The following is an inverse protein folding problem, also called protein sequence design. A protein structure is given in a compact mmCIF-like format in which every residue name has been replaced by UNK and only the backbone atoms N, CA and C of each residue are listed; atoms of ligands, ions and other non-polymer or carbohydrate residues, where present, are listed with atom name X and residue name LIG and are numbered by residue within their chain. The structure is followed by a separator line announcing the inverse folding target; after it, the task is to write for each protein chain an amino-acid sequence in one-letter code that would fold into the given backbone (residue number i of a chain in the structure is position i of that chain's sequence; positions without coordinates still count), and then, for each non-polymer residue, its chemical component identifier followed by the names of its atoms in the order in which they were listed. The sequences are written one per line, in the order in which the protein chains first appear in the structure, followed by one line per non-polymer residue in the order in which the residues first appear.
data_IF_450810410588
#
_entry.id   IF_450810410588
#
_cell.length_a   1.000
_cell.length_b   1.000
_cell.length_c   1.000
_cell.angle_alpha   90.00
_cell.angle_beta   90.00
_cell.angle_gamma   90.00
#
_symmetry.space_group_name_H-M   'P 1'
#
loop_
_entity.id
_entity.type
_entity.pdbx_description
1 polymer ?
#
# COMPACT_ATOMS: atom_id res chain seq x y z
N UNK A 1 49.54 41.54 -42.62
CA UNK A 1 48.99 40.35 -42.87
C UNK A 1 48.43 39.15 -41.29
N UNK A 2 47.55 39.85 -41.00
CA UNK A 2 47.44 39.60 -39.51
C UNK A 2 46.04 38.20 -39.99
N UNK A 3 46.30 36.69 -39.05
CA UNK A 3 45.42 35.47 -38.93
C UNK A 3 45.03 35.49 -37.74
N UNK A 4 43.99 36.00 -37.86
CA UNK A 4 42.58 35.75 -36.95
C UNK A 4 42.37 34.03 -36.97
N UNK A 5 42.65 33.25 -35.49
CA UNK A 5 42.47 32.22 -35.69
C UNK A 5 41.06 32.55 -34.88
N UNK A 6 39.81 31.53 -35.05
CA UNK A 6 38.82 31.12 -34.38
C UNK A 6 38.70 29.98 -33.61
N UNK A 7 38.58 30.55 -32.27
CA UNK A 7 38.40 29.15 -31.19
C UNK A 7 37.00 28.93 -31.25
N UNK A 8 36.96 27.64 -31.80
CA UNK A 8 35.61 26.71 -31.36
C UNK A 8 35.07 26.42 -30.15
N UNK A 9 34.61 27.06 -29.00
CA UNK A 9 34.08 27.09 -27.80
C UNK A 9 32.92 25.49 -28.03
N UNK A 10 33.05 24.21 -27.24
CA UNK A 10 31.88 23.67 -27.55
C UNK A 10 31.04 23.57 -26.29
N UNK A 11 30.00 24.08 -26.93
CA UNK A 11 28.75 23.88 -25.84
C UNK A 11 28.15 22.57 -24.99
N UNK A 12 29.09 22.45 -24.05
CA UNK A 12 28.72 21.02 -23.35
C UNK A 12 26.85 21.18 -22.86
N UNK A 13 25.98 20.40 -23.61
CA UNK A 13 24.08 20.62 -23.47
C UNK A 13 24.50 19.68 -22.01
N UNK A 14 24.32 20.31 -20.46
CA UNK A 14 23.53 19.28 -19.69
C UNK A 14 22.38 18.93 -19.32
N UNK A 15 21.83 17.88 -19.75
CA UNK A 15 20.68 16.92 -19.76
C UNK A 15 20.32 16.98 -18.32
N UNK A 16 19.30 17.73 -17.61
CA UNK A 16 18.85 17.80 -16.54
C UNK A 16 17.84 16.69 -16.56
N UNK A 17 17.98 15.81 -16.21
CA UNK A 17 16.96 14.63 -15.85
C UNK A 17 16.21 14.81 -14.51
N UNK A 18 14.96 15.31 -15.22
CA UNK A 18 14.28 15.93 -13.78
C UNK A 18 13.69 14.78 -13.09
N UNK A 19 13.76 14.03 -12.43
CA UNK A 19 13.16 12.88 -11.66
C UNK A 19 11.80 13.10 -11.02
N UNK A 20 10.52 12.38 -11.50
CA UNK A 20 9.18 12.43 -11.01
C UNK A 20 9.91 13.04 -9.34
N UNK A 21 9.22 14.40 -8.58
CA UNK A 21 8.99 14.14 -7.50
C UNK A 21 7.54 13.54 -6.79
N UNK A 22 7.70 12.66 -6.12
CA UNK A 22 6.49 11.69 -5.97
C UNK A 22 5.93 12.69 -4.53
N UNK A 23 5.11 13.33 -4.60
CA UNK A 23 4.48 14.23 -3.90
C UNK A 23 4.24 12.99 -2.61
N UNK A 24 5.01 13.88 -1.45
CA UNK A 24 4.73 13.02 -0.28
C UNK A 24 3.26 13.04 -0.10
N UNK A 25 2.85 12.37 0.16
CA UNK A 25 1.33 11.61 0.40
C UNK A 25 0.85 12.59 2.35
N UNK A 26 0.06 13.47 1.80
CA UNK A 26 -0.21 14.52 2.96
C UNK A 26 -0.82 13.35 4.17
N UNK A 27 -0.33 13.01 5.47
CA UNK A 27 -0.76 12.30 6.19
C UNK A 27 -1.74 12.42 6.72
N UNK A 28 -2.56 11.56 6.67
CA UNK A 28 -3.91 11.33 7.01
C UNK A 28 -4.91 10.90 5.62
N UNK A 29 -4.38 10.54 4.39
CA UNK A 29 -5.15 10.27 2.77
C UNK A 29 -4.91 8.52 3.40
N UNK A 30 -5.52 7.54 2.76
CA UNK A 30 -5.59 6.48 2.75
C UNK A 30 -5.24 5.82 1.10
N UNK A 31 -5.69 6.14 0.13
CA UNK A 31 -5.32 6.50 -0.86
C UNK A 31 -4.10 6.69 -1.90
N UNK A 32 -3.37 7.62 -0.95
CA UNK A 32 -2.01 8.22 -1.27
C UNK A 32 -0.82 6.83 -0.82
N UNK A 33 -1.17 5.76 0.05
CA UNK A 33 -0.33 4.67 0.91
C UNK A 33 -0.13 4.06 0.17
N UNK A 34 -1.43 3.80 -0.96
CA UNK A 34 -0.93 2.61 -2.15
C UNK A 34 -0.82 2.95 -3.52
N UNK A 35 -0.04 2.84 -4.55
CA UNK A 35 -0.66 3.00 -5.58
C UNK A 35 -0.81 1.96 -6.43
N UNK A 36 -1.60 1.90 -7.82
CA UNK A 36 -1.95 0.88 -8.48
C UNK A 36 -0.33 -0.52 -8.57
N UNK A 37 0.46 0.21 -9.45
CA UNK A 37 2.03 -0.49 -9.32
C UNK A 37 2.49 -1.15 -8.02
N UNK A 38 2.19 -1.10 -7.11
CA UNK A 38 2.64 -1.36 -5.51
C UNK A 38 1.62 -2.60 -5.20
N UNK A 39 0.57 -2.28 -6.12
CA UNK A 39 -0.84 -3.51 -5.38
C UNK A 39 -0.33 -4.47 -6.60
N UNK A 40 -0.13 -4.55 -7.39
CA UNK A 40 0.23 -4.86 -8.45
C UNK A 40 1.52 -5.95 -8.06
N UNK A 41 2.40 -5.19 -7.49
CA UNK A 41 3.92 -5.88 -6.81
C UNK A 41 3.31 -6.94 -6.12
N UNK A 42 2.57 -6.33 -5.11
CA UNK A 42 2.29 -7.30 -4.00
C UNK A 42 0.98 -8.67 -4.47
N UNK A 43 0.50 -8.36 -5.42
CA UNK A 43 -0.59 -9.55 -5.59
C UNK A 43 -0.25 -10.01 -6.81
N UNK A 44 0.44 -9.84 -7.67
CA UNK A 44 0.43 -9.72 -8.90
C UNK A 44 -0.77 -9.67 -9.89
N UNK A 45 -1.85 -8.58 -9.32
CA UNK A 45 -2.99 -8.47 -10.41
C UNK A 45 -2.86 -6.96 -10.33
N UNK A 46 -3.46 -6.79 -12.00
CA UNK A 46 -3.56 -5.26 -12.35
C UNK A 46 -4.63 -4.41 -11.03
N UNK A 47 -4.45 -3.32 -10.22
CA UNK A 47 -5.49 -2.72 -10.10
C UNK A 47 -5.73 -1.47 -11.17
N UNK A 48 -7.12 -0.50 -10.59
CA UNK A 48 -7.46 0.45 -11.13
C UNK A 48 -6.71 1.49 -9.89
N UNK A 49 -7.28 2.73 -10.39
CA UNK A 49 -6.91 3.82 -9.27
C UNK A 49 -7.67 3.90 -8.47
N UNK A 50 -7.06 4.49 -7.02
CA UNK A 50 -8.11 4.27 -5.82
C UNK A 50 -8.53 5.13 -5.49
N UNK A 51 -10.49 4.95 -5.10
CA UNK A 51 -11.32 4.85 -4.65
C UNK A 51 -11.73 6.14 -3.82
N UNK A 52 -11.63 6.59 -2.85
CA UNK A 52 -11.84 7.17 -1.85
C UNK A 52 -12.89 7.29 -0.97
N UNK A 53 -12.94 6.63 -0.52
CA UNK A 53 -14.63 6.09 0.62
C UNK A 53 -14.70 7.77 1.50
N UNK A 54 -14.04 7.78 2.32
CA UNK A 54 -13.05 8.65 3.08
C UNK A 54 -11.62 9.28 3.07
N UNK A 55 -11.10 10.26 3.88
CA UNK A 55 -9.66 10.19 4.47
C UNK A 55 -9.34 9.56 4.85
N UNK A 56 -9.76 8.49 5.39
CA UNK A 56 -9.46 7.12 6.06
C UNK A 56 -9.32 6.06 5.52
N UNK A 57 -10.52 5.70 4.36
CA UNK A 57 -10.78 5.04 3.78
C UNK A 57 -10.15 4.76 2.10
N UNK A 58 -9.14 4.28 1.56
CA UNK A 58 -9.29 3.73 0.08
C UNK A 58 -9.49 2.27 -0.27
N UNK A 59 -9.85 1.96 -1.42
CA UNK A 59 -10.47 1.14 -2.23
C UNK A 59 -9.86 1.00 -3.64
N UNK A 60 -9.57 -0.02 -3.77
CA UNK A 60 -8.54 0.00 -5.38
C UNK A 60 -9.31 -1.82 -5.89
N UNK A 61 -10.00 -1.44 -7.23
CA UNK A 61 -10.11 -2.19 -7.59
C UNK A 61 -9.28 -3.22 -8.23
N UNK A 62 -9.10 -4.83 -8.05
CA UNK A 62 -8.03 -5.74 -8.39
C UNK A 62 -8.47 -6.58 -9.47
N UNK A 63 -8.03 -7.17 -10.30
CA UNK A 63 -8.58 -8.21 -10.78
C UNK A 63 -7.70 -9.61 -10.28
N UNK A 64 -7.65 -10.06 -8.91
CA UNK A 64 -6.98 -10.99 -8.43
C UNK A 64 -7.41 -12.32 -8.16
N UNK A 65 -8.88 -12.88 -9.10
CA UNK A 65 -9.50 -13.93 -9.05
C UNK A 65 -9.76 -13.94 -10.77
N UNK A 66 -9.78 -14.59 -11.45
CA UNK A 66 -10.44 -15.29 -12.68
C UNK A 66 -12.07 -15.47 -12.31
N UNK A 67 -12.69 -14.57 -13.02
CA UNK A 67 -14.13 -15.53 -13.13
C UNK A 67 -15.08 -14.62 -11.14
N UNK A 68 -14.09 -13.81 -10.65
CA UNK A 68 -14.86 -13.47 -9.55
C UNK A 68 -15.81 -11.92 -10.04
N UNK A 69 -17.02 -12.30 -9.25
CA UNK A 69 -17.51 -10.50 -9.42
C UNK A 69 -17.42 -9.35 -8.42
N UNK A 70 -16.27 -9.93 -7.78
CA UNK A 70 -15.59 -8.79 -6.86
C UNK A 70 -14.37 -9.05 -6.12
N UNK A 71 -13.63 -8.69 -6.79
CA UNK A 71 -12.30 -8.32 -6.24
C UNK A 71 -11.41 -6.67 -5.73
N UNK A 72 -11.17 -6.69 -4.75
CA UNK A 72 -10.70 -5.47 -4.52
C UNK A 72 -9.70 -5.29 -3.48
N UNK A 73 -9.01 -4.51 -3.00
CA UNK A 73 -7.82 -3.93 -1.25
C UNK A 73 -8.40 -2.74 -1.07
N UNK A 74 -9.07 -3.30 0.24
CA UNK A 74 -8.88 -1.91 0.88
C UNK A 74 -8.08 -1.42 1.95
N UNK A 75 -7.86 0.03 2.20
CA UNK A 75 -7.31 0.14 3.48
C UNK A 75 -7.88 1.66 3.75
N UNK A 76 -7.79 0.82 5.33
CA UNK A 76 -8.51 2.00 6.74
C UNK A 76 -7.40 2.46 7.58
N UNK A 77 -7.46 3.58 7.62
CA UNK A 77 -6.71 4.18 8.85
C UNK A 77 -7.35 4.29 9.83
N UNK A 78 -6.55 3.75 11.16
CA UNK A 78 -7.47 3.31 12.38
C UNK A 78 -7.02 4.65 13.37
N UNK A 79 -7.42 5.01 14.74
CA UNK A 79 -7.07 5.76 15.17
C UNK A 79 -5.99 4.34 16.37
N UNK A 80 -4.42 4.61 16.70
CA UNK A 80 -3.72 3.51 17.21
C UNK A 80 -4.26 3.13 18.78
N UNK A 81 -4.87 3.82 19.17
CA UNK A 81 -5.39 4.04 20.67
C UNK A 81 -6.73 2.50 20.47
N UNK A 82 -7.18 2.34 19.98
CA UNK A 82 -7.72 1.22 19.32
C UNK A 82 -7.74 -0.07 18.80
N UNK A 83 -6.21 0.30 18.10
CA UNK A 83 -5.22 -1.10 18.08
C UNK A 83 -5.45 -2.32 18.79
N UNK A 84 -5.37 -1.83 20.15
CA UNK A 84 -5.16 -3.28 21.15
C UNK A 84 -6.16 -3.90 21.63
N UNK A 85 -7.53 -3.45 21.83
CA UNK A 85 -8.80 -3.27 21.14
C UNK A 85 -8.97 -4.26 20.57
N UNK A 86 -8.80 -4.57 19.61
CA UNK A 86 -9.24 -5.11 18.14
C UNK A 86 -8.28 -6.70 18.18
N UNK A 87 -7.37 -6.46 18.97
CA UNK A 87 -7.17 -8.26 19.95
C UNK A 87 -7.84 -8.90 20.52
N UNK A 88 -9.05 -8.35 21.11
CA UNK A 88 -9.92 -8.68 22.01
C UNK A 88 -10.86 -8.90 21.45
N UNK A 89 -11.24 -9.35 19.83
CA UNK A 89 -12.39 -9.73 19.52
C UNK A 89 -13.01 -11.18 19.96
N UNK A 90 -14.57 -11.12 19.66
CA UNK A 90 -15.01 -12.10 20.21
C UNK A 90 -15.13 -13.47 18.94
N UNK A 91 -15.57 -14.53 19.67
CA UNK A 91 -16.09 -15.24 18.57
C UNK A 91 -16.86 -15.27 17.35
N UNK A 92 -17.51 -15.17 16.10
CA UNK A 92 -16.40 -16.53 15.28
C UNK A 92 -15.27 -15.63 15.03
N UNK A 93 -14.43 -14.59 15.30
CA UNK A 93 -12.93 -14.12 14.54
C UNK A 93 -12.06 -14.60 15.76
N UNK A 94 -11.15 -15.12 14.49
CA UNK A 94 -9.68 -15.32 14.82
C UNK A 94 -8.58 -14.73 14.95
N UNK A 95 -8.03 -14.35 15.99
CA UNK A 95 -7.08 -13.33 16.09
C UNK A 95 -5.59 -13.97 15.96
N UNK A 96 -4.66 -13.64 14.62
CA UNK A 96 -3.62 -14.26 14.68
C UNK A 96 -2.13 -13.22 14.75
N UNK A 97 -1.44 -13.44 15.70
CA UNK A 97 -0.52 -12.22 15.74
C UNK A 97 0.50 -12.41 14.63
N UNK A 98 0.86 -11.09 14.15
CA UNK A 98 1.93 -11.25 12.67
C UNK A 98 3.25 -10.74 12.98
N UNK A 99 4.52 -11.18 12.91
CA UNK A 99 5.64 -10.52 12.87
C UNK A 99 6.09 -9.95 11.57
N UNK A 100 7.42 -9.02 11.62
CA UNK A 100 7.82 -8.97 10.46
C UNK A 100 7.37 -7.77 9.60
N UNK A 101 6.08 -6.73 10.24
CA UNK A 101 5.72 -6.14 9.67
C UNK A 101 5.11 -4.81 10.75
N UNK A 102 5.64 -3.44 10.63
CA UNK A 102 5.24 -2.13 11.37
C UNK A 102 5.93 -2.40 13.06
N UNK A 103 5.55 -2.46 13.93
CA UNK A 103 6.07 -2.65 15.56
C UNK A 103 5.09 -3.29 15.97
N UNK A 104 4.10 -3.56 15.66
CA UNK A 104 3.16 -4.80 15.90
C UNK A 104 2.11 -4.80 14.76
N UNK A 105 1.57 -6.10 14.77
CA UNK A 105 0.42 -6.48 13.61
C UNK A 105 0.05 -7.82 14.04
N UNK A 106 -1.35 -7.71 13.51
CA UNK A 106 -2.29 -9.21 13.76
C UNK A 106 -3.19 -9.35 12.28
N UNK A 107 -3.73 -10.17 12.19
CA UNK A 107 -4.37 -10.63 11.38
C UNK A 107 -5.88 -10.95 12.14
N UNK A 108 -6.99 -10.55 11.87
CA UNK A 108 -8.02 -10.51 12.31
C UNK A 108 -8.88 -11.38 10.68
N UNK A 109 -9.69 -13.13 11.32
CA UNK A 109 -10.11 -13.74 10.58
C UNK A 109 -11.71 -14.38 10.59
N UNK A 110 -12.51 -13.98 10.32
CA UNK A 110 -13.93 -14.33 10.13
C UNK A 110 -14.23 -15.20 9.08
N UNK A 111 -14.56 -16.35 9.29
CA UNK A 111 -15.02 -17.27 8.10
C UNK A 111 -13.65 -17.39 7.10
N UNK A 112 -14.01 -17.26 5.76
CA UNK A 112 -13.50 -16.65 4.44
C UNK A 112 -12.02 -15.48 4.24
N UNK A 113 -13.16 -14.25 5.43
CA UNK A 113 -12.65 -12.95 5.07
C UNK A 113 -11.24 -12.67 6.04
N UNK A 114 -9.97 -12.18 5.72
CA UNK A 114 -9.15 -11.99 6.51
C UNK A 114 -8.73 -10.53 6.27
N UNK A 115 -8.28 -9.70 7.40
CA UNK A 115 -6.98 -8.43 7.28
C UNK A 115 -6.40 -8.14 8.35
N UNK A 116 -5.05 -7.79 7.99
CA UNK A 116 -4.03 -7.26 8.53
C UNK A 116 -4.27 -6.31 9.37
N UNK A 117 -3.94 -6.17 10.39
CA UNK A 117 -3.86 -4.84 11.25
C UNK A 117 -2.55 -4.04 11.93
N UNK A 118 -1.95 -3.39 11.38
CA UNK A 118 -0.75 -3.07 11.36
C UNK A 118 -0.67 -1.52 12.79
N UNK A 119 0.25 -1.83 13.85
CA UNK A 119 0.78 -0.68 13.65
C UNK A 119 2.13 0.18 13.59
N UNK A 120 2.23 1.11 13.22
CA UNK A 120 3.56 1.71 13.09
C UNK A 120 3.81 3.16 13.82
N UNK A 121 4.70 3.12 14.53
CA UNK A 121 4.73 4.36 15.67
C UNK A 121 3.06 4.80 16.22
N UNK A 122 3.17 6.45 15.63
CA UNK A 122 1.48 6.84 16.03
C UNK A 122 0.20 6.21 14.88
N UNK A 123 0.44 5.68 13.61
CA UNK A 123 -0.51 5.41 13.02
C UNK A 123 -0.57 4.06 13.20
N UNK A 124 -1.76 3.62 13.01
CA UNK A 124 -2.45 2.21 12.47
C UNK A 124 -3.43 1.96 11.57
N UNK A 125 -3.22 0.79 11.15
CA UNK A 125 -4.20 0.91 10.02
C UNK A 125 -4.84 -0.80 9.38
N UNK A 126 -6.00 -1.26 8.52
CA UNK A 126 -6.22 -2.08 8.41
C UNK A 126 -6.01 -2.43 6.74
N UNK A 127 -5.41 -3.23 6.35
CA UNK A 127 -5.50 -3.50 4.83
C UNK A 127 -5.93 -5.15 4.76
N UNK A 128 -6.62 -5.01 3.75
CA UNK A 128 -7.67 -6.07 3.35
C UNK A 128 -7.99 -6.42 2.17
N UNK A 129 -7.75 -7.72 1.54
CA UNK A 129 -8.00 -8.38 0.24
C UNK A 129 -9.43 -9.13 0.27
N UNK A 130 -10.22 -8.70 -0.53
CA UNK A 130 -11.56 -8.75 -0.79
C UNK A 130 -11.35 -10.15 -2.22
N UNK A 131 -11.40 -11.30 -2.23
CA UNK A 131 -11.36 -12.06 -3.67
C UNK A 131 -11.81 -13.29 -2.72
N UNK A 132 -11.97 -14.50 -3.96
CA UNK A 132 -12.60 -15.49 -3.49
C UNK A 132 -11.06 -16.64 -4.02
N UNK A 133 -10.07 -16.61 -2.78
CA UNK A 133 -8.85 -17.23 -2.85
C UNK A 133 -8.77 -17.70 -1.02
N UNK A 134 -7.91 -18.50 -1.17
CA UNK A 134 -7.72 -19.49 0.01
C UNK A 134 -7.29 -17.92 0.65
N UNK A 135 -7.18 -18.27 2.16
CA UNK A 135 -6.72 -17.56 3.53
C UNK A 135 -5.56 -16.72 3.34
N UNK A 136 -4.75 -18.17 3.54
CA UNK A 136 -3.13 -17.99 3.48
C UNK A 136 -2.27 -17.11 2.35
N UNK A 137 -3.06 -17.25 1.21
CA UNK A 137 -3.10 -16.15 -0.07
C UNK A 137 -3.37 -15.18 0.28
N UNK A 138 -4.79 -14.35 0.97
CA UNK A 138 -4.88 -13.65 1.26
C UNK A 138 -4.03 -12.80 2.14
N UNK A 139 -3.61 -13.28 3.30
CA UNK A 139 -2.65 -13.21 3.99
C UNK A 139 -1.31 -13.08 3.77
N UNK A 140 -0.93 -14.02 2.48
CA UNK A 140 0.57 -13.39 2.15
C UNK A 140 0.38 -12.25 1.42
N UNK A 141 -0.32 -12.15 0.35
CA UNK A 141 -0.38 -10.36 -0.02
C UNK A 141 -1.10 -9.31 0.58
N UNK A 142 -1.53 -9.40 1.89
CA UNK A 142 -1.78 -7.92 2.76
C UNK A 142 -0.62 -7.83 3.73
N UNK A 143 0.57 -8.69 4.06
CA UNK A 143 1.84 -8.59 4.36
C UNK A 143 2.40 -7.89 3.44
N UNK A 144 2.53 -8.04 2.29
CA UNK A 144 3.21 -7.38 1.33
C UNK A 144 2.42 -6.06 1.15
N UNK A 145 1.45 -6.13 0.72
CA UNK A 145 1.08 -4.69 1.00
C UNK A 145 1.67 -3.92 2.12
N UNK A 146 1.23 -4.26 3.06
CA UNK A 146 1.41 -3.68 4.53
C UNK A 146 2.68 -3.18 4.89
N UNK A 147 3.74 -3.71 4.19
CA UNK A 147 5.41 -3.92 3.96
C UNK A 147 5.66 -2.49 3.45
N UNK A 148 4.98 -2.54 2.25
CA UNK A 148 4.58 -1.27 1.62
C UNK A 148 4.36 -0.01 1.68
N UNK A 149 3.32 0.10 2.62
CA UNK A 149 2.56 1.01 3.57
C UNK A 149 3.75 1.33 4.45
N UNK A 150 4.27 0.40 5.48
CA UNK A 150 5.08 0.76 6.60
C UNK A 150 6.39 1.63 5.79
N UNK A 151 6.87 0.73 4.90
CA UNK A 151 7.74 1.88 4.08
C UNK A 151 7.86 3.37 3.94
N UNK A 152 6.04 4.13 3.94
CA UNK A 152 5.95 5.38 3.78
C UNK A 152 5.29 6.30 4.96
N UNK A 153 5.59 5.58 5.93
CA UNK A 153 5.34 6.07 7.63
C UNK A 153 6.62 6.18 7.91
#
# INVERSE_FOLDING_TARGET
MYKFAFATIPVLAVLSVVAPQRAAAAPGDACSLLTPAQIKSATGADAGPGVAGSAKLCQWNASLAPGATVNFVTLVLQDPKFFDGGKNVPAPAVVTPVSGVGDDAYCVAVRDQVGLVVKKGSTAFKVAVYAKLPVDQKESMEKSLAKQIVSQL
#
